data_IF_040267149725
#
_entry.id   IF_040267149725
#
_cell.length_a   1.000
_cell.length_b   1.000
_cell.length_c   1.000
_cell.angle_alpha   90.00
_cell.angle_beta   90.00
_cell.angle_gamma   90.00
#
_symmetry.space_group_name_H-M   'P 1'
#
loop_
_entity.id
_entity.type
_entity.pdbx_description
1 polymer ?
#
# COMPACT_ATOMS: atom_id res chain seq x y z
N UNK A 1 -20.36 -17.81 5.06
CA UNK A 1 -19.92 -16.82 4.18
C UNK A 1 -18.58 -15.94 4.94
N UNK A 2 -17.19 -16.57 4.67
CA UNK A 2 -16.07 -15.01 5.37
C UNK A 2 -16.00 -14.30 3.90
N UNK A 3 -16.76 -13.70 4.66
CA UNK A 3 -16.54 -12.52 2.87
C UNK A 3 -14.89 -11.98 3.00
N UNK A 4 -14.11 -11.92 2.61
CA UNK A 4 -12.79 -11.74 1.52
C UNK A 4 -12.71 -10.15 2.09
N UNK A 5 -12.05 -9.88 3.52
CA UNK A 5 -11.88 -8.63 3.64
C UNK A 5 -10.56 -8.46 3.27
N UNK A 6 -10.51 -6.73 1.66
CA UNK A 6 -9.34 -6.08 1.67
C UNK A 6 -8.89 -5.08 3.17
N UNK A 7 -7.67 -6.09 3.35
CA UNK A 7 -7.17 -5.77 4.73
C UNK A 7 -5.82 -5.22 3.85
N UNK A 8 -5.27 -3.65 4.28
CA UNK A 8 -4.12 -3.00 3.97
C UNK A 8 -3.39 -3.05 5.52
N UNK A 9 -2.54 -2.96 6.01
CA UNK A 9 -1.49 -3.34 7.28
C UNK A 9 -0.30 -2.35 6.99
N UNK A 10 -0.20 -1.04 7.51
CA UNK A 10 1.15 -0.16 7.33
C UNK A 10 1.87 -0.42 8.54
N UNK A 11 3.28 -1.09 8.43
CA UNK A 11 4.16 -1.19 9.45
C UNK A 11 4.81 -0.26 9.42
N UNK A 12 4.85 0.72 10.81
CA UNK A 12 5.86 1.52 10.66
C UNK A 12 7.13 1.83 11.82
N UNK A 13 8.28 2.30 12.05
CA UNK A 13 8.97 2.52 12.53
C UNK A 13 8.19 3.75 13.26
N UNK A 14 7.73 3.85 14.82
CA UNK A 14 7.42 4.85 15.72
C UNK A 14 8.10 6.01 16.34
N UNK A 15 9.30 5.69 16.72
CA UNK A 15 10.66 6.69 16.55
C UNK A 15 11.14 7.39 15.52
N UNK A 16 10.71 6.94 14.50
CA UNK A 16 11.69 7.49 13.09
C UNK A 16 10.65 8.93 12.46
N UNK A 17 9.89 9.42 13.12
CA UNK A 17 8.75 10.20 12.43
C UNK A 17 8.29 9.84 10.99
N UNK A 18 8.30 8.06 10.69
CA UNK A 18 7.30 7.88 9.59
C UNK A 18 5.49 7.58 10.12
N UNK A 19 5.05 7.93 11.39
CA UNK A 19 3.75 8.13 11.03
C UNK A 19 2.76 9.11 10.39
N UNK A 20 3.89 10.16 10.16
CA UNK A 20 2.55 11.01 9.08
C UNK A 20 2.68 10.77 7.50
N UNK A 21 3.98 9.90 7.05
CA UNK A 21 3.82 8.93 6.05
C UNK A 21 2.85 7.94 5.96
N UNK A 22 2.69 7.55 6.85
CA UNK A 22 2.05 6.22 6.81
C UNK A 22 0.57 7.02 6.59
N UNK A 23 0.25 7.47 7.81
CA UNK A 23 -1.41 8.44 7.26
C UNK A 23 -1.50 9.06 6.17
N UNK A 24 -0.39 9.26 5.09
CA UNK A 24 -0.70 10.21 3.97
C UNK A 24 -0.54 9.29 3.07
N UNK A 25 0.18 7.98 3.30
CA UNK A 25 -0.05 6.23 2.70
C UNK A 25 -1.42 6.60 2.39
N UNK A 26 -1.87 6.04 4.03
CA UNK A 26 -3.38 5.30 4.04
C UNK A 26 -4.28 6.36 3.53
N UNK A 27 -4.77 7.66 3.24
CA UNK A 27 -5.48 8.59 2.83
C UNK A 27 -5.40 8.04 1.42
N UNK A 28 -4.41 8.20 0.69
CA UNK A 28 -4.11 8.30 -0.82
C UNK A 28 -4.70 6.97 -1.15
N UNK A 29 -4.24 5.43 -0.02
CA UNK A 29 -5.10 4.48 -0.36
C UNK A 29 -6.60 4.34 -0.19
N UNK A 30 -6.97 4.80 0.99
CA UNK A 30 -8.81 5.00 0.95
C UNK A 30 -9.29 5.77 0.05
N UNK A 31 -8.86 6.84 -0.83
CA UNK A 31 -8.81 7.84 -1.68
C UNK A 31 -9.26 7.18 -2.75
N UNK A 32 -8.57 6.33 -2.92
CA UNK A 32 -8.23 5.56 -4.49
C UNK A 32 -9.10 4.54 -4.25
N UNK A 33 -9.22 3.46 -3.54
CA UNK A 33 -9.56 2.24 -3.34
C UNK A 33 -11.21 2.24 -2.29
N UNK A 34 -11.84 3.31 -2.33
CA UNK A 34 -12.92 3.37 -1.34
C UNK A 34 -13.95 2.74 -1.41
N UNK A 35 -14.04 2.18 -2.29
CA UNK A 35 -15.34 1.01 -2.93
C UNK A 35 -14.89 -0.61 -2.61
N UNK A 36 -13.37 -0.52 -2.84
CA UNK A 36 -12.77 -1.99 -3.10
C UNK A 36 -12.20 -2.29 -1.76
N UNK A 37 -11.52 -1.34 -0.60
CA UNK A 37 -10.62 -1.67 0.56
C UNK A 37 -11.61 -1.04 1.73
N UNK A 38 -11.52 -2.11 2.55
CA UNK A 38 -12.66 -2.36 3.78
C UNK A 38 -12.27 -1.57 4.98
N UNK A 39 -10.38 -1.80 4.89
CA UNK A 39 -9.80 -0.95 5.75
C UNK A 39 -8.06 -0.80 5.63
N UNK A 40 -7.64 -0.55 6.54
CA UNK A 40 -6.70 0.64 6.81
C UNK A 40 -5.98 0.00 8.40
N UNK A 41 -4.85 -0.51 8.77
CA UNK A 41 -4.72 -0.58 10.22
C UNK A 41 -3.15 0.16 9.89
N UNK A 42 -3.00 0.98 11.10
CA UNK A 42 -1.59 1.84 11.08
C UNK A 42 -1.22 0.77 12.55
N UNK A 43 -0.02 -0.13 12.04
CA UNK A 43 0.82 -1.01 12.71
C UNK A 43 2.09 0.07 13.40
N UNK A 44 2.32 0.85 14.57
CA UNK A 44 3.44 1.34 15.27
C UNK A 44 4.23 0.20 15.67
N UNK A 45 5.53 0.51 15.19
CA UNK A 45 6.76 -0.64 15.49
C UNK A 45 8.39 -0.18 16.17
N UNK A 46 8.88 -0.94 17.19
CA UNK A 46 10.30 -0.73 17.96
C UNK A 46 10.92 -0.93 16.67
N UNK A 47 10.66 -1.12 15.58
CA UNK A 47 11.78 -1.67 14.65
C UNK A 47 12.27 -0.95 14.31
N UNK A 48 13.82 -0.51 14.26
CA UNK A 48 14.37 1.05 13.49
C UNK A 48 14.28 1.19 11.70
N UNK A 49 13.71 2.11 11.75
CA UNK A 49 13.42 2.36 10.05
C UNK A 49 13.01 1.16 9.58
N UNK A 50 11.56 0.41 10.27
CA UNK A 50 10.97 0.05 9.39
C UNK A 50 9.87 0.91 8.74
N UNK A 51 9.34 0.41 7.27
CA UNK A 51 8.28 0.76 6.39
C UNK A 51 7.84 0.00 5.56
N UNK A 52 6.77 -0.46 6.02
CA UNK A 52 5.81 -2.15 5.37
C UNK A 52 4.71 -1.57 5.26
N UNK A 53 4.32 -2.21 4.28
CA UNK A 53 3.03 -2.24 3.49
C UNK A 53 2.40 -3.95 3.59
N UNK A 54 1.36 -4.51 4.04
CA UNK A 54 0.88 -5.94 3.39
C UNK A 54 -0.76 -5.32 2.90
N UNK A 55 -1.19 -6.09 1.59
CA UNK A 55 -2.54 -6.45 1.53
C UNK A 55 -2.71 -7.80 1.87
N UNK A 56 -3.80 -8.39 3.19
CA UNK A 56 -4.29 -9.69 3.01
C UNK A 56 -3.19 -10.39 3.48
N UNK A 57 -1.86 -9.87 4.47
CA UNK A 57 -0.69 -10.53 4.39
C UNK A 57 0.23 -10.86 3.33
N UNK A 58 0.00 -10.47 2.48
CA UNK A 58 0.84 -10.25 1.02
C UNK A 58 1.77 -8.91 1.14
N UNK A 59 3.04 -9.16 0.94
CA UNK A 59 4.02 -7.78 1.32
C UNK A 59 3.79 -7.07 -0.60
N UNK A 60 3.07 -5.78 -0.19
CA UNK A 60 3.09 -4.67 -1.30
C UNK A 60 4.40 -3.82 -1.43
N UNK A 61 4.97 -3.77 0.13
CA UNK A 61 6.06 -2.65 0.02
C UNK A 61 6.55 -2.45 1.18
N UNK A 62 8.09 -2.82 1.19
CA UNK A 62 9.35 -3.03 2.15
C UNK A 62 10.25 -1.96 1.76
N UNK A 63 10.44 -0.79 2.60
CA UNK A 63 11.35 -0.01 2.37
C UNK A 63 13.21 -0.62 2.27
N UNK A 64 13.32 -1.17 2.54
CA UNK A 64 14.71 -2.29 2.61
C UNK A 64 14.82 -2.73 1.71
N UNK A 65 13.48 -3.09 1.39
CA UNK A 65 13.64 -3.95 -0.38
C UNK A 65 13.49 -3.02 -1.88
N UNK A 66 12.11 -2.33 -1.39
CA UNK A 66 11.71 -1.31 -2.63
C UNK A 66 12.44 -0.11 -2.55
N UNK A 67 13.06 0.31 -1.52
CA UNK A 67 14.32 1.73 -1.79
C UNK A 67 13.59 2.11 -0.54
N UNK A 68 13.82 3.52 -0.42
CA UNK A 68 14.27 4.55 0.77
C UNK A 68 12.58 4.79 1.19
N UNK A 69 11.79 5.26 0.22
CA UNK A 69 10.78 6.07 0.92
C UNK A 69 9.56 5.32 -0.29
N UNK A 70 7.86 5.24 0.37
CA UNK A 70 6.97 5.14 -0.26
C UNK A 70 6.73 5.90 -1.80
N UNK A 71 6.94 5.03 -3.02
CA UNK A 71 6.37 5.33 -3.82
C UNK A 71 4.99 5.07 -4.00
N UNK A 72 4.03 6.09 -3.70
CA UNK A 72 2.21 6.15 -3.93
C UNK A 72 2.17 5.38 -5.27
N UNK A 73 2.65 5.83 -6.37
CA UNK A 73 2.22 5.20 -7.87
C UNK A 73 2.26 3.58 -7.65
N UNK A 74 3.29 3.26 -7.40
CA UNK A 74 4.10 2.09 -7.47
C UNK A 74 2.98 1.19 -6.65
N UNK A 75 2.89 1.75 -5.28
CA UNK A 75 1.84 1.10 -4.17
C UNK A 75 0.50 0.46 -4.96
N UNK A 76 -0.11 1.80 -5.47
CA UNK A 76 -1.11 2.15 -6.12
C UNK A 76 -1.62 0.79 -7.02
N UNK A 77 -0.61 0.87 -8.23
CA UNK A 77 -0.40 -0.39 -9.16
C UNK A 77 -0.40 -1.65 -8.77
N UNK A 78 0.56 -1.57 -7.70
CA UNK A 78 0.95 -3.71 -6.83
C UNK A 78 -1.05 -4.18 -6.07
N UNK A 79 -1.44 -2.92 -5.53
CA UNK A 79 -2.75 -3.21 -4.87
C UNK A 79 -3.79 -3.25 -5.95
N UNK A 80 -4.03 -2.12 -7.02
CA UNK A 80 -4.85 -2.51 -8.09
C UNK A 80 -4.90 -3.81 -8.68
N UNK A 81 -3.64 -3.92 -9.06
CA UNK A 81 -2.82 -5.47 -9.68
C UNK A 81 -3.38 -6.34 -9.18
N UNK A 82 -3.71 -6.36 -7.38
CA UNK A 82 -4.12 -7.51 -6.49
C UNK A 82 -5.74 -7.56 -6.47
N UNK A 83 -6.39 -6.54 -6.47
CA UNK A 83 -8.20 -6.47 -5.68
C UNK A 83 -8.52 -6.15 -7.02
N UNK A 84 -8.39 -5.39 -7.98
CA UNK A 84 -9.14 -4.91 -8.97
C UNK A 84 -8.03 -4.60 -10.30
N UNK A 85 -7.63 -5.55 -10.91
CA UNK A 85 -6.57 -5.30 -12.13
C UNK A 85 -7.00 -4.94 -13.45
N UNK A 86 -8.62 -4.88 -13.40
CA UNK A 86 -9.26 -4.00 -14.85
C UNK A 86 -9.56 -2.85 -14.57
N UNK A 87 -9.35 -1.88 -13.28
CA UNK A 87 -9.72 -0.52 -12.73
C UNK A 87 -8.55 0.60 -13.78
N UNK A 88 -8.69 1.56 -14.39
CA UNK A 88 -7.57 2.56 -14.44
C UNK A 88 -7.15 3.38 -13.95
N UNK A 89 -5.73 3.21 -13.32
CA UNK A 89 -5.38 4.55 -12.44
C UNK A 89 -5.17 6.01 -12.25
N UNK A 90 -5.90 6.12 -13.89
CA UNK A 90 -4.93 7.52 -14.33
C UNK A 90 -3.60 7.76 -14.53
N UNK A 91 -3.36 9.19 -14.03
CA UNK A 91 -1.97 9.19 -14.00
C UNK A 91 -1.26 8.64 -12.94
N UNK A 92 -1.45 7.76 -12.44
CA UNK A 92 -1.42 6.27 -11.49
C UNK A 92 -0.69 4.97 -12.49
N UNK A 93 -1.59 5.29 -13.14
CA UNK A 93 -1.14 4.04 -14.66
C UNK A 93 0.16 4.44 -14.94
N UNK A 94 1.13 3.66 -15.12
CA UNK A 94 1.87 3.22 -16.05
C UNK A 94 1.76 1.96 -17.40
N UNK A 95 1.51 2.11 -18.05
CA UNK A 95 1.29 1.32 -19.62
C UNK A 95 2.58 1.07 -19.68
N UNK A 96 3.19 0.14 -18.53
CA UNK A 96 4.37 -0.57 -18.88
C UNK A 96 4.63 -2.39 -18.68
N UNK A 97 3.28 -2.99 -19.30
CA UNK A 97 3.04 -4.05 -19.31
C UNK A 97 2.48 -4.60 -20.51
N UNK A 98 2.16 -4.17 -21.15
CA UNK A 98 1.70 -4.61 -22.63
C UNK A 98 2.97 -4.72 -23.90
N UNK A 99 3.94 -5.49 -23.52
CA UNK A 99 4.68 -5.31 -25.09
C UNK A 99 5.83 -6.64 -24.71
N UNK A 100 5.96 -7.43 -25.29
CA UNK A 100 6.85 -8.71 -25.57
C UNK A 100 6.84 -10.01 -24.23
#
# INVERSE_FOLDING_TARGET
>A
MDEEINQIRIEYCSKCRFMMRATWVAQELLQTFDENLDQIALAPSKEAGIFELTLNNTLIWNRKVDGNMPDIKKIKQRIRDQIIPEKNLGHSDTLENQSS
#
